data_IF_477436727376
#
_entry.id   IF_477436727376
#
_cell.length_a   1.000
_cell.length_b   1.000
_cell.length_c   1.000
_cell.angle_alpha   90.00
_cell.angle_beta   90.00
_cell.angle_gamma   90.00
#
_symmetry.space_group_name_H-M   'P 1'
#
loop_
_entity.id
_entity.type
_entity.pdbx_description
1 polymer ?
#
# COMPACT_ATOMS: atom_id res chain seq x y z
N UNK A 1 1.39 -17.00 15.12
CA UNK A 1 0.93 -15.83 13.84
C UNK A 1 -0.35 -16.46 12.98
N UNK A 2 -2.00 -15.54 13.35
CA UNK A 2 -3.10 -16.41 12.39
C UNK A 2 -3.07 -16.98 11.17
N UNK A 3 -2.34 -16.85 10.22
CA UNK A 3 -2.01 -17.64 9.18
C UNK A 3 -1.12 -18.91 8.81
N UNK A 4 -0.17 -19.02 10.13
CA UNK A 4 0.13 -20.26 10.83
C UNK A 4 0.10 -21.01 11.45
N UNK A 5 -0.85 -20.79 12.34
CA UNK A 5 -1.79 -21.48 12.65
C UNK A 5 -3.04 -22.63 11.89
N UNK A 6 -3.85 -21.83 11.06
CA UNK A 6 -4.20 -22.34 10.14
C UNK A 6 -3.52 -22.11 8.74
N UNK A 7 -3.07 -22.89 8.47
CA UNK A 7 -1.88 -23.10 6.96
C UNK A 7 -2.74 -23.30 5.74
N UNK A 8 -4.38 -23.41 5.86
CA UNK A 8 -4.86 -23.55 4.69
C UNK A 8 -4.32 -22.81 3.17
N UNK A 9 -4.77 -23.40 2.19
CA UNK A 9 -4.05 -22.60 0.63
C UNK A 9 -4.57 -20.78 0.86
N UNK A 10 -5.78 -20.76 0.95
CA UNK A 10 -6.20 -19.46 0.74
C UNK A 10 -5.54 -18.43 2.07
N UNK A 11 -5.43 -19.10 2.97
CA UNK A 11 -4.97 -18.21 4.16
C UNK A 11 -3.22 -17.71 4.02
N UNK A 12 -2.88 -18.55 3.48
CA UNK A 12 -1.38 -18.83 3.23
C UNK A 12 -0.78 -17.42 1.98
N UNK A 13 -1.98 -17.47 1.27
CA UNK A 13 -1.83 -16.81 -0.29
C UNK A 13 -1.77 -15.46 0.23
N UNK A 14 -3.61 -14.99 0.69
CA UNK A 14 -3.59 -13.67 1.53
C UNK A 14 -2.31 -13.38 2.64
N UNK A 15 -1.86 -14.00 3.21
CA UNK A 15 -0.79 -13.47 4.14
C UNK A 15 0.32 -13.04 3.80
N UNK A 16 0.60 -13.95 2.15
CA UNK A 16 2.19 -13.83 1.77
C UNK A 16 1.49 -12.49 0.76
N UNK A 17 0.85 -11.99 0.45
CA UNK A 17 0.73 -10.92 -0.26
C UNK A 17 0.28 -9.76 0.64
N UNK A 18 -0.06 -9.94 1.68
CA UNK A 18 -0.18 -8.95 2.49
C UNK A 18 1.31 -8.55 3.14
N UNK A 19 2.14 -9.53 3.51
CA UNK A 19 3.23 -9.31 4.50
C UNK A 19 4.13 -9.02 2.95
N UNK A 20 4.03 -8.78 1.80
CA UNK A 20 4.80 -8.08 0.98
C UNK A 20 5.53 -6.59 1.64
N UNK A 21 6.86 -6.15 1.80
CA UNK A 21 7.02 -4.87 1.89
C UNK A 21 6.02 -4.39 2.97
N UNK A 22 5.61 -4.84 3.82
CA UNK A 22 4.65 -4.35 5.19
C UNK A 22 4.93 -5.53 6.36
N UNK A 23 5.39 -4.90 7.64
CA UNK A 23 5.66 -5.26 9.02
C UNK A 23 4.82 -6.20 9.36
N UNK A 24 4.77 -7.20 9.83
CA UNK A 24 3.82 -8.13 10.44
C UNK A 24 2.99 -7.76 11.44
N UNK A 25 3.35 -7.11 12.11
CA UNK A 25 2.52 -5.98 13.03
C UNK A 25 0.82 -5.58 12.87
N UNK A 26 1.64 -4.58 11.66
CA UNK A 26 0.84 -3.77 10.72
C UNK A 26 -0.60 -5.18 10.39
N UNK A 27 0.03 -6.14 9.55
CA UNK A 27 -0.63 -7.16 8.71
C UNK A 27 -1.68 -7.97 9.50
N UNK A 28 -1.64 -8.08 11.10
CA UNK A 28 -1.98 -9.05 11.40
C UNK A 28 -3.45 -8.17 11.76
N UNK A 29 -4.23 -7.24 12.17
CA UNK A 29 -5.03 -6.51 12.12
C UNK A 29 -6.19 -6.65 10.54
N UNK A 30 -4.98 -6.51 9.56
CA UNK A 30 -5.91 -6.33 8.33
C UNK A 30 -6.09 -7.59 7.82
N UNK A 31 -5.02 -8.54 8.27
CA UNK A 31 -5.74 -9.81 7.89
C UNK A 31 -6.55 -10.83 8.62
N UNK A 32 -6.92 -10.45 9.59
CA UNK A 32 -7.85 -10.63 10.52
C UNK A 32 -9.43 -10.15 9.92
N UNK A 33 -9.51 -9.17 9.28
CA UNK A 33 -10.90 -8.30 9.34
C UNK A 33 -10.86 -8.79 7.66
N UNK A 34 -10.19 -8.79 6.99
CA UNK A 34 -10.22 -9.36 5.71
C UNK A 34 -10.59 -10.53 5.26
N UNK A 35 -10.00 -11.63 6.39
CA UNK A 35 -10.58 -13.27 6.21
C UNK A 35 -11.96 -13.24 7.12
N UNK A 36 -12.35 -12.82 7.85
CA UNK A 36 -13.64 -11.97 8.40
C UNK A 36 -14.77 -11.92 7.00
N UNK A 37 -14.29 -10.46 6.39
CA UNK A 37 -15.08 -9.93 5.27
C UNK A 37 -15.25 -10.97 3.76
N UNK A 38 -13.93 -11.49 3.49
CA UNK A 38 -13.82 -12.28 2.34
C UNK A 38 -12.88 -13.74 2.59
N UNK A 39 -14.03 -14.87 2.91
CA UNK A 39 -13.60 -16.08 3.77
C UNK A 39 -12.36 -16.78 2.74
N UNK A 40 -12.99 -16.69 1.31
CA UNK A 40 -12.71 -17.49 0.51
C UNK A 40 -12.95 -16.92 -0.96
N UNK A 41 -12.17 -17.54 -1.97
CA UNK A 41 -11.68 -17.72 -3.36
C UNK A 41 -13.15 -16.86 -3.73
N UNK A 42 -14.13 -17.49 -3.84
CA UNK A 42 -15.37 -16.85 -4.44
C UNK A 42 -15.61 -15.66 -4.08
N UNK A 43 -15.59 -15.11 -3.10
CA UNK A 43 -16.18 -14.03 -2.14
C UNK A 43 -15.33 -13.03 -2.72
N UNK A 44 -14.11 -13.28 -2.81
CA UNK A 44 -12.91 -12.17 -3.07
C UNK A 44 -12.97 -12.10 -4.72
N UNK A 45 -12.96 -13.09 -5.62
CA UNK A 45 -13.51 -12.87 -6.81
C UNK A 45 -14.34 -11.89 -6.82
N UNK A 46 -15.65 -11.82 -6.18
CA UNK A 46 -16.76 -10.98 -6.76
C UNK A 46 -17.07 -9.98 -6.35
N UNK A 47 -15.88 -9.17 -4.96
CA UNK A 47 -16.24 -8.16 -4.08
C UNK A 47 -15.67 -6.81 -4.76
N UNK A 48 -16.80 -6.03 -4.89
CA UNK A 48 -16.57 -4.48 -5.44
C UNK A 48 -15.11 -3.83 -5.08
N UNK A 49 -14.95 -3.34 -6.14
CA UNK A 49 -13.42 -2.52 -5.98
C UNK A 49 -13.52 -1.80 -4.82
N UNK A 50 -13.60 -0.87 -4.26
CA UNK A 50 -14.21 0.52 -3.19
C UNK A 50 -14.04 -0.53 -2.10
N UNK A 51 -15.00 -1.76 -1.85
CA UNK A 51 -14.96 -2.38 -0.85
C UNK A 51 -13.73 -2.80 -0.64
N UNK A 52 -13.03 -3.79 -1.18
CA UNK A 52 -11.34 -4.47 -1.69
C UNK A 52 -10.80 -3.45 -1.01
N UNK A 53 -10.47 -2.34 -1.65
CA UNK A 53 -9.45 -1.18 -1.67
C UNK A 53 -9.41 -0.38 -0.12
N UNK A 54 -11.07 -0.56 0.77
CA UNK A 54 -11.13 -0.10 1.88
C UNK A 54 -10.21 -0.96 3.12
N UNK A 55 -10.74 -2.15 2.76
CA UNK A 55 -10.06 -3.82 3.44
C UNK A 55 -8.76 -3.49 3.97
N UNK A 56 -8.55 -2.56 2.42
CA UNK A 56 -6.95 -2.51 2.35
C UNK A 56 -5.96 -1.08 2.49
N UNK A 57 -7.21 -0.19 3.22
CA UNK A 57 -6.76 1.11 2.94
C UNK A 57 -5.64 1.03 4.15
N UNK A 58 -4.45 1.46 3.91
CA UNK A 58 -3.08 1.54 5.36
C UNK A 58 -2.11 1.02 4.65
N UNK A 59 -2.51 -0.46 4.19
CA UNK A 59 -1.40 -1.20 4.04
C UNK A 59 0.02 -0.77 2.92
N UNK A 60 -1.06 0.46 1.69
CA UNK A 60 -0.24 0.52 0.60
C UNK A 60 -0.42 -0.57 -0.57
N UNK A 61 0.76 -0.10 -1.43
CA UNK A 61 0.98 -1.18 -2.70
C UNK A 61 -0.40 -1.94 -2.99
N UNK A 62 -1.33 -0.56 -3.66
CA UNK A 62 -2.92 -1.28 -3.65
C UNK A 62 -2.80 -2.56 -4.61
N UNK A 63 -2.14 -2.02 -6.17
CA UNK A 63 -1.93 -2.97 -7.04
C UNK A 63 -1.65 -4.44 -6.28
N UNK A 64 -1.37 -4.79 -4.98
CA UNK A 64 -1.78 -6.21 -4.43
C UNK A 64 -3.10 -6.24 -4.67
N UNK A 65 -3.87 -5.38 -3.92
CA UNK A 65 -5.01 -6.02 -4.04
C UNK A 65 -5.63 -5.95 -5.14
N UNK A 66 -5.70 -5.29 -5.98
CA UNK A 66 -6.29 -5.62 -7.54
C UNK A 66 -5.93 -6.79 -8.00
N UNK A 67 -4.30 -7.14 -7.61
CA UNK A 67 -4.08 -8.43 -8.44
C UNK A 67 -4.65 -9.64 -7.62
N UNK A 68 -5.03 -9.82 -6.21
CA UNK A 68 -5.75 -10.67 -5.47
C UNK A 68 -6.91 -11.02 -6.34
N UNK A 69 -7.90 -10.07 -6.62
CA UNK A 69 -8.87 -10.12 -6.93
C UNK A 69 -9.11 -10.69 -8.37
N UNK A 70 -7.94 -10.43 -9.11
CA UNK A 70 -7.93 -11.13 -10.55
C UNK A 70 -7.37 -12.44 -10.49
N UNK A 71 -6.32 -12.50 -9.71
CA UNK A 71 -6.08 -13.75 -9.54
C UNK A 71 -6.85 -14.98 -8.84
N UNK A 72 -8.18 -14.69 -8.05
CA UNK A 72 -9.09 -15.27 -7.45
C UNK A 72 -10.09 -15.45 -8.92
N UNK A 73 -10.28 -14.59 -9.63
CA UNK A 73 -10.87 -14.33 -10.43
C UNK A 73 -10.93 -15.74 -11.72
N UNK A 74 -9.35 -15.31 -11.70
CA UNK A 74 -8.59 -16.84 -12.65
C UNK A 74 -8.85 -17.60 -12.25
N UNK A 75 -8.86 -18.07 -10.88
CA UNK A 75 -8.92 -18.97 -10.37
C UNK A 75 -10.05 -19.75 -10.32
N UNK A 76 -11.05 -19.17 -10.04
CA UNK A 76 -13.12 -19.39 -10.80
C UNK A 76 -12.94 -20.06 -11.96
N UNK A 77 -12.37 -19.61 -12.90
CA UNK A 77 -12.29 -19.40 -14.54
C UNK A 77 -11.25 -20.83 -14.63
N UNK A 78 -10.10 -20.97 -14.17
CA UNK A 78 -9.08 -21.71 -14.94
C UNK A 78 -8.81 -22.89 -13.99
N UNK A 79 -9.16 -22.74 -12.92
CA UNK A 79 -8.96 -23.93 -11.50
C UNK A 79 -10.26 -24.54 -11.49
N UNK A 80 -11.50 -23.80 -11.53
CA UNK A 80 -12.18 -24.63 -10.88
C UNK A 80 -13.11 -23.63 -9.68
N UNK A 81 -11.80 -23.08 -9.01
CA UNK A 81 -12.40 -22.60 -7.38
C UNK A 81 -11.54 -22.63 -6.30
N UNK A 82 -10.70 -23.78 -6.66
CA UNK A 82 -9.12 -24.24 -6.35
C UNK A 82 -8.11 -23.58 -6.28
N UNK A 83 -7.62 -23.20 -5.84
CA UNK A 83 -5.82 -22.45 -5.41
C UNK A 83 -4.91 -23.88 -5.96
N UNK A 84 -4.51 -23.70 -6.89
CA UNK A 84 -3.16 -24.57 -7.38
C UNK A 84 -2.34 -24.84 -6.83
N UNK A 85 -1.84 -25.93 -6.98
CA UNK A 85 -0.75 -26.65 -5.58
C UNK A 85 0.64 -26.65 -6.31
N UNK A 86 0.51 -26.39 -7.63
CA UNK A 86 2.15 -26.07 -8.31
C UNK A 86 2.62 -24.77 -8.31
N UNK A 87 4.07 -24.94 -8.14
CA UNK A 87 4.95 -23.82 -8.67
C UNK A 87 4.74 -23.82 -9.91
N UNK A 88 4.52 -23.57 -11.01
CA UNK A 88 4.32 -23.40 -12.48
C UNK A 88 3.12 -23.02 -12.72
N UNK A 89 1.84 -23.41 -11.79
CA UNK A 89 0.60 -22.84 -11.99
C UNK A 89 0.13 -21.56 -11.20
N UNK A 90 0.98 -22.01 -10.03
CA UNK A 90 0.91 -20.77 -9.12
C UNK A 90 1.56 -19.54 -9.64
N UNK A 91 2.82 -19.60 -10.07
CA UNK A 91 3.02 -18.47 -11.11
C UNK A 91 2.64 -17.67 -12.17
N UNK A 92 1.43 -18.40 -12.35
CA UNK A 92 1.03 -17.84 -13.65
C UNK A 92 -0.29 -16.95 -13.52
N UNK A 93 -0.38 -16.68 -12.04
CA UNK A 93 -1.56 -15.76 -11.42
C UNK A 93 -1.55 -14.95 -10.79
N UNK A 94 -1.88 -13.62 -11.51
CA UNK A 94 -1.22 -11.99 -10.99
C UNK A 94 -1.09 -11.89 -9.64
N UNK A 95 -0.03 -11.28 -9.76
CA UNK A 95 0.73 -10.86 -8.05
C UNK A 95 1.50 -11.63 -7.87
N UNK A 96 1.44 -13.05 -8.53
CA UNK A 96 2.19 -14.01 -7.89
C UNK A 96 3.31 -14.15 -8.49
N UNK A 97 4.65 -13.64 -7.78
CA UNK A 97 5.69 -14.04 -8.52
C UNK A 97 6.60 -15.39 -7.99
N UNK A 98 8.11 -15.41 -8.48
CA UNK A 98 8.75 -16.66 -8.04
C UNK A 98 9.12 -17.05 -6.49
N UNK A 99 9.17 -16.02 -5.47
CA UNK A 99 9.15 -15.76 -3.98
C UNK A 99 7.48 -16.94 -3.78
N UNK A 100 6.51 -15.71 -3.91
CA UNK A 100 5.51 -16.18 -3.33
C UNK A 100 4.76 -17.36 -4.04
N UNK A 101 4.98 -17.53 -5.18
CA UNK A 101 4.77 -19.33 -5.59
C UNK A 101 5.26 -20.06 -4.94
N UNK A 102 6.76 -19.96 -4.78
CA UNK A 102 7.42 -21.17 -3.82
C UNK A 102 7.01 -21.18 -2.49
N UNK A 103 6.57 -20.29 -1.94
CA UNK A 103 6.03 -19.53 -0.47
C UNK A 103 4.52 -20.26 -0.33
N UNK A 104 3.71 -20.13 -1.44
CA UNK A 104 2.20 -21.29 -0.87
C UNK A 104 2.89 -22.58 -1.76
N UNK A 105 3.57 -23.20 -2.43
CA UNK A 105 3.29 -24.06 -2.74
C UNK A 105 4.35 -25.00 -1.39
N UNK A 106 5.23 -24.41 -1.28
CA UNK A 106 5.68 -25.22 0.25
C UNK A 106 5.33 -25.13 1.61
N UNK A 107 4.49 -23.83 2.04
CA UNK A 107 3.72 -23.44 3.04
C UNK A 107 2.66 -24.66 2.79
N UNK A 108 1.66 -24.67 1.71
CA UNK A 108 0.24 -24.67 1.88
C UNK A 108 0.57 -26.06 1.72
N UNK A 109 1.23 -26.35 0.23
CA UNK A 109 1.24 -27.75 -0.28
C UNK A 109 1.99 -28.62 0.00
N UNK A 110 3.10 -28.22 1.17
CA UNK A 110 4.51 -29.12 1.25
C UNK A 110 5.23 -29.75 -0.14
N UNK A 111 5.37 -28.95 -1.20
CA UNK A 111 6.30 -29.20 -2.23
C UNK A 111 7.69 -29.04 -1.59
N UNK A 112 9.15 -29.29 -1.72
CA UNK A 112 10.37 -29.08 -2.02
C UNK A 112 10.88 -27.70 -2.61
N UNK A 113 10.18 -26.65 -2.37
CA UNK A 113 10.40 -25.56 -3.64
C UNK A 113 10.90 -24.60 -2.72
N UNK A 114 11.60 -23.52 -3.18
CA UNK A 114 12.38 -22.14 -2.46
C UNK A 114 11.88 -20.97 -2.02
N UNK A 115 11.45 -20.67 -1.33
CA UNK A 115 11.09 -19.23 -0.96
C UNK A 115 12.29 -18.21 -0.45
N UNK A 116 12.66 -17.52 -2.02
CA UNK A 116 13.59 -16.45 -1.76
C UNK A 116 13.41 -15.34 -1.56
N UNK A 117 12.90 -14.60 -0.71
CA UNK A 117 12.65 -13.15 -0.20
C UNK A 117 13.85 -12.80 -0.30
N UNK A 118 14.17 -10.73 0.04
CA UNK A 118 15.33 -10.15 0.31
C UNK A 118 16.06 -10.65 1.65
N UNK A 119 14.83 -11.16 2.25
CA UNK A 119 15.72 -11.70 3.83
C UNK A 119 16.31 -12.72 3.93
N UNK A 120 16.02 -14.00 2.70
CA UNK A 120 16.75 -15.08 2.85
C UNK A 120 18.22 -15.25 1.70
N UNK A 121 17.52 -14.26 0.37
CA UNK A 121 18.75 -13.03 0.23
C UNK A 121 19.84 -12.90 1.09
N UNK A 122 19.70 -11.91 2.03
CA UNK A 122 20.31 -11.48 3.20
C UNK A 122 21.05 -12.68 3.77
N UNK A 123 20.54 -13.70 4.21
CA UNK A 123 21.03 -14.64 5.12
C UNK A 123 21.55 -15.60 4.15
N UNK A 124 21.65 -16.37 2.90
CA UNK A 124 22.19 -16.62 1.98
C UNK A 124 23.47 -15.76 1.77
N UNK A 125 23.59 -14.44 1.21
CA UNK A 125 24.48 -13.83 1.39
C UNK A 125 25.71 -13.53 1.91
N UNK A 126 25.10 -13.31 3.35
CA UNK A 126 25.83 -13.43 4.92
C UNK A 126 26.26 -14.92 4.91
N UNK A 127 25.77 -15.59 4.85
CA UNK A 127 26.18 -17.21 5.03
C UNK A 127 27.64 -17.40 4.33
N UNK A 128 27.08 -17.40 2.89
CA UNK A 128 28.46 -17.52 1.28
C UNK A 128 29.45 -16.93 1.11
N UNK A 129 29.27 -15.30 2.37
CA UNK A 129 30.15 -14.47 1.96
C UNK A 129 30.07 -13.67 0.32
N UNK A 130 29.02 -13.91 -0.35
CA UNK A 130 28.79 -13.51 -2.08
C UNK A 130 28.46 -12.00 -1.99
N UNK A 131 29.21 -11.36 -2.43
CA UNK A 131 29.19 -9.84 -2.61
C UNK A 131 28.21 -9.34 -4.17
N UNK A 132 27.75 -10.26 -4.87
CA UNK A 132 26.94 -9.87 -5.76
C UNK A 132 25.91 -8.92 -5.27
N UNK A 133 25.78 -8.38 -6.71
CA UNK A 133 24.21 -7.51 -6.21
C UNK A 133 23.47 -7.89 -6.28
N UNK A 134 22.50 -8.52 -5.00
CA UNK A 134 21.23 -8.62 -5.04
C UNK A 134 19.85 -8.19 -5.24
N UNK A 135 20.29 -7.13 -6.41
CA UNK A 135 19.17 -6.52 -7.60
C UNK A 135 19.44 -6.95 -8.28
N UNK A 136 19.97 -8.07 -8.99
CA UNK A 136 20.25 -8.48 -10.28
C UNK A 136 19.35 -9.58 -10.39
N UNK A 137 19.03 -9.74 -11.52
CA UNK A 137 18.00 -10.90 -11.82
C UNK A 137 19.06 -12.67 -11.66
N UNK A 138 20.19 -12.23 -12.03
CA UNK A 138 21.06 -13.66 -12.14
C UNK A 138 21.67 -14.04 -10.89
N UNK A 139 21.79 -12.88 -9.97
CA UNK A 139 21.96 -13.05 -8.30
C UNK A 139 20.84 -14.21 -7.87
N UNK A 140 19.61 -12.96 -8.13
CA UNK A 140 18.38 -13.77 -7.45
C UNK A 140 18.41 -15.24 -7.73
N UNK A 141 18.57 -15.59 -9.06
CA UNK A 141 18.36 -17.09 -9.56
C UNK A 141 19.52 -17.14 -8.92
N UNK A 142 20.88 -17.59 -8.83
CA UNK A 142 21.46 -17.97 -8.50
C UNK A 142 21.79 -18.54 -6.92
N UNK A 143 20.96 -17.56 -6.17
CA UNK A 143 20.86 -18.04 -4.96
C UNK A 143 19.68 -18.73 -4.55
N UNK A 144 18.62 -18.87 -5.39
CA UNK A 144 17.23 -19.67 -5.54
C UNK A 144 18.01 -21.11 -6.15
N UNK A 145 18.36 -21.70 -6.72
CA UNK A 145 19.00 -22.42 -7.60
C UNK A 145 19.96 -23.53 -5.87
N UNK A 146 20.89 -22.59 -5.69
CA UNK A 146 21.39 -23.07 -4.00
C UNK A 146 20.51 -23.04 -3.02
N UNK A 147 19.19 -22.58 -3.06
CA UNK A 147 18.88 -22.98 -1.71
C UNK A 147 17.76 -24.18 -2.19
N UNK A 148 17.18 -24.35 -3.46
CA UNK A 148 16.82 -25.34 -4.12
C UNK A 148 17.31 -26.66 -4.05
N UNK A 149 18.71 -26.96 -3.70
CA UNK A 149 20.06 -27.56 -3.91
C UNK A 149 19.76 -28.36 -2.19
N UNK A 150 19.32 -27.32 -1.34
CA UNK A 150 19.84 -27.90 0.42
C UNK A 150 18.33 -27.77 0.83
N UNK A 151 17.29 -27.77 0.01
CA UNK A 151 16.15 -27.74 0.69
C UNK A 151 15.60 -29.35 1.14
N UNK A 152 15.28 -29.48 2.03
CA UNK A 152 14.72 -31.11 2.24
C UNK A 152 13.38 -31.09 1.71
N UNK A 153 13.48 -32.57 1.14
CA UNK A 153 12.40 -32.97 0.71
C UNK A 153 11.28 -32.70 1.45
N UNK A 154 11.07 -32.98 2.51
CA UNK A 154 9.71 -34.06 3.44
C UNK A 154 9.70 -32.19 4.28
N UNK A 155 10.65 -31.74 4.52
CA UNK A 155 10.08 -30.69 5.53
C UNK A 155 10.52 -29.38 4.96
N UNK A 156 10.34 -29.43 3.62
CA UNK A 156 10.73 -28.07 2.86
C UNK A 156 9.97 -26.47 3.41
N UNK A 157 9.04 -26.95 3.87
CA UNK A 157 7.79 -25.77 4.66
C UNK A 157 8.51 -25.05 5.62
N UNK A 158 9.03 -25.96 7.09
CA UNK A 158 9.91 -25.68 7.69
C UNK A 158 10.86 -24.83 7.80
N UNK A 159 12.19 -25.43 6.14
CA UNK A 159 13.39 -24.78 6.19
C UNK A 159 13.07 -23.30 5.68
N UNK A 160 12.11 -22.96 4.67
CA UNK A 160 12.23 -22.11 3.92
C UNK A 160 11.43 -21.02 5.30
N UNK A 161 10.72 -21.25 6.21
CA UNK A 161 10.00 -20.68 7.28
C UNK A 161 10.89 -20.34 8.13
N UNK A 162 12.48 -20.91 8.17
CA UNK A 162 13.65 -21.09 9.25
C UNK A 162 14.26 -19.78 8.84
N UNK A 163 14.50 -19.95 7.62
CA UNK A 163 15.62 -18.61 6.44
C UNK A 163 14.84 -17.44 6.61
N UNK A 164 13.48 -17.42 6.65
CA UNK A 164 12.83 -16.26 7.11
C UNK A 164 12.88 -15.58 8.02
N UNK A 165 12.41 -15.96 9.14
CA UNK A 165 12.41 -16.02 10.29
C UNK A 165 14.03 -15.66 10.43
N UNK A 166 15.24 -16.56 10.53
CA UNK A 166 16.52 -16.43 10.74
C UNK A 166 16.70 -14.61 10.20
N UNK A 167 15.85 -14.47 9.23
CA UNK A 167 16.41 -12.99 8.44
C UNK A 167 15.53 -11.86 8.57
N UNK A 168 14.52 -12.89 9.25
CA UNK A 168 13.76 -11.10 9.96
C UNK A 168 13.92 -11.13 11.50
N UNK A 169 14.39 -12.04 12.44
CA UNK A 169 14.87 -11.49 13.87
C UNK A 169 16.28 -11.56 14.22
N UNK A 170 16.71 -12.14 13.48
CA UNK A 170 18.41 -12.46 13.89
C UNK A 170 19.00 -12.01 12.90
N UNK A 171 19.40 -12.45 11.71
CA UNK A 171 20.19 -11.59 10.62
C UNK A 171 19.31 -10.27 10.21
N UNK A 172 19.29 -9.21 10.52
CA UNK A 172 18.65 -8.03 10.76
C UNK A 172 19.29 -7.23 9.47
N UNK A 173 18.07 -6.43 8.88
CA UNK A 173 19.14 -5.51 7.92
C UNK A 173 19.36 -4.46 7.61
N UNK A 174 18.83 -3.81 9.11
CA UNK A 174 19.69 -2.72 9.19
C UNK A 174 20.34 -2.56 11.14
N UNK A 175 21.08 -1.93 11.09
CA UNK A 175 21.98 -2.15 12.62
C UNK A 175 22.48 -3.01 13.12
N UNK A 176 23.36 -3.97 14.04
CA UNK A 176 23.99 -4.90 14.47
C UNK A 176 22.86 -6.24 14.49
N UNK A 177 23.64 -7.02 13.18
CA UNK A 177 22.64 -8.40 13.59
C UNK A 177 23.28 -9.18 14.89
N UNK A 178 22.48 -10.09 15.07
CA UNK A 178 22.49 -10.85 16.59
C UNK A 178 23.26 -12.28 16.43
N UNK A 179 24.58 -12.17 15.69
CA UNK A 179 25.52 -12.96 15.19
C UNK A 179 26.05 -14.12 16.72
N UNK A 180 26.03 -13.75 17.78
CA UNK A 180 25.77 -14.41 18.93
C UNK A 180 24.20 -15.52 19.14
N UNK A 181 23.64 -15.20 18.70
CA UNK A 181 22.35 -15.58 19.12
C UNK A 181 22.40 -16.93 17.24
N UNK A 182 22.78 -16.37 16.54
CA UNK A 182 22.55 -17.29 15.07
C UNK A 182 22.98 -18.52 14.92
N UNK A 183 22.39 -19.53 14.87
CA UNK A 183 22.47 -20.73 14.69
C UNK A 183 23.39 -20.94 13.74
N UNK A 184 23.67 -20.11 12.41
CA UNK A 184 24.42 -20.39 11.28
C UNK A 184 25.94 -19.88 11.97
N UNK A 185 26.11 -19.26 13.13
CA UNK A 185 27.36 -18.02 13.31
C UNK A 185 28.74 -19.11 12.96
N UNK A 186 28.85 -20.40 13.26
CA UNK A 186 29.92 -21.34 13.16
C UNK A 186 30.10 -21.40 11.45
N UNK A 187 29.59 -21.54 10.55
CA UNK A 187 29.67 -21.52 9.14
C UNK A 187 29.37 -20.15 8.49
N UNK A 188 29.06 -18.93 9.11
CA UNK A 188 28.79 -17.98 8.87
C UNK A 188 30.07 -17.03 7.99
N UNK A 189 30.27 -16.73 6.77
CA UNK A 189 31.48 -16.39 5.90
C UNK A 189 31.79 -14.93 6.56
N UNK A 190 30.55 -14.41 6.26
CA UNK A 190 30.50 -13.05 6.87
C UNK A 190 30.64 -12.17 8.21
N UNK A 191 30.53 -13.44 9.31
CA UNK A 191 30.84 -13.01 10.70
C UNK A 191 31.73 -13.72 11.36
N UNK A 192 32.35 -14.35 10.36
CA UNK A 192 33.97 -14.62 10.79
C UNK A 192 35.41 -13.65 10.11
N UNK A 193 34.50 -13.24 8.87
CA UNK A 193 34.96 -12.05 7.95
C UNK A 193 35.13 -10.64 8.76
N UNK A 194 34.24 -10.60 9.67
CA UNK A 194 33.87 -8.90 10.00
C UNK A 194 32.71 -8.11 9.03
N UNK A 195 32.30 -8.42 8.14
CA UNK A 195 31.71 -8.03 6.37
C UNK A 195 29.88 -8.68 6.73
N UNK A 196 29.53 -9.00 7.73
CA UNK A 196 28.12 -8.88 8.13
C UNK A 196 27.06 -7.69 7.77
N UNK A 197 27.86 -5.96 7.98
CA UNK A 197 27.28 -5.36 7.81
C UNK A 197 27.42 -4.61 6.38
N UNK A 198 28.37 -5.11 5.69
CA UNK A 198 28.74 -4.63 3.89
C UNK A 198 27.96 -5.76 3.18
N UNK A 199 26.80 -6.95 3.68
CA UNK A 199 26.27 -7.68 2.70
C UNK A 199 24.74 -8.17 3.13
N UNK A 200 24.18 -7.68 2.49
CA UNK A 200 23.71 -8.21 1.03
C UNK A 200 24.34 -6.71 0.28
N UNK A 201 25.30 -6.57 -0.88
CA UNK A 201 25.27 -5.68 -1.73
C UNK A 201 24.30 -5.53 -2.63
N UNK A 202 23.89 -3.91 -2.46
CA UNK A 202 22.57 -3.69 -3.42
C UNK A 202 23.26 -2.14 -4.33
N UNK A 203 22.90 -2.01 -5.27
CA UNK A 203 23.37 -1.05 -6.13
C UNK A 203 22.35 0.16 -5.82
N UNK A 204 23.12 1.56 -5.19
CA UNK A 204 22.28 2.89 -4.88
C UNK A 204 21.27 2.79 -5.53
N UNK A 205 19.84 2.95 -5.04
CA UNK A 205 18.66 3.59 -6.03
C UNK A 205 18.62 4.67 -6.30
N UNK A 206 17.91 4.53 -8.14
CA UNK A 206 17.70 6.12 -8.51
C UNK A 206 17.35 6.84 -8.02
N UNK A 207 17.64 8.38 -8.01
CA UNK A 207 16.73 9.73 -7.52
C UNK A 207 15.49 9.36 -7.49
N UNK A 208 14.34 10.15 -6.53
CA UNK A 208 12.76 9.88 -6.64
C UNK A 208 12.84 11.18 -7.16
N UNK A 209 11.79 10.98 -8.82
CA UNK A 209 10.68 12.05 -9.22
C UNK A 209 10.41 12.73 -8.14
N UNK A 210 10.66 14.10 -8.16
CA UNK A 210 9.28 15.21 -7.15
C UNK A 210 8.88 15.80 -8.02
N UNK A 211 7.64 15.10 -7.53
CA UNK A 211 6.32 15.95 -7.93
C UNK A 211 5.40 17.02 -7.05
N UNK A 212 5.15 18.18 -7.52
CA UNK A 212 4.17 18.73 -6.41
C UNK A 212 2.90 18.95 -6.65
N UNK A 213 2.31 19.52 -5.73
CA UNK A 213 1.14 18.87 -5.89
C UNK A 213 0.36 19.87 -5.01
N UNK A 214 -1.04 21.08 -4.92
CA UNK A 214 -1.52 21.44 -3.98
C UNK A 214 -3.28 20.77 -4.31
N UNK A 215 -3.49 20.18 -2.94
CA UNK A 215 -4.51 19.65 -2.51
C UNK A 215 -5.96 20.88 -1.80
N UNK A 216 -7.11 20.40 -2.49
CA UNK A 216 -8.12 21.11 -2.67
C UNK A 216 -9.22 20.04 -1.94
N UNK A 217 -9.48 20.72 -0.74
CA UNK A 217 -10.86 20.58 0.26
C UNK A 217 -11.96 21.03 0.00
N UNK A 218 -12.44 21.48 -1.00
CA UNK A 218 -14.06 21.80 -1.18
C UNK A 218 -15.11 21.42 -0.14
N UNK A 219 -15.34 22.04 0.55
CA UNK A 219 -16.48 21.57 1.70
C UNK A 219 -17.89 22.64 1.79
N UNK A 220 -18.98 21.90 1.17
CA UNK A 220 -19.67 22.51 1.39
C UNK A 220 -20.87 22.80 2.76
N UNK A 221 -21.93 23.58 2.73
CA UNK A 221 -22.74 23.82 3.63
C UNK A 221 -23.19 22.96 4.72
N UNK A 222 -22.89 21.58 4.37
CA UNK A 222 -23.14 20.34 5.61
C UNK A 222 -21.88 19.88 5.97
N UNK A 223 -21.35 20.54 6.04
CA UNK A 223 -19.70 19.57 6.02
C UNK A 223 -19.21 18.44 5.28
N UNK A 224 -20.16 18.00 4.06
CA UNK A 224 -19.51 16.97 2.96
C UNK A 224 -18.10 17.74 2.38
N UNK A 225 -17.34 16.99 1.96
CA UNK A 225 -16.27 17.40 0.85
C UNK A 225 -16.57 16.27 -0.02
N UNK A 226 -16.17 17.54 -1.22
CA UNK A 226 -15.99 16.16 -2.79
C UNK A 226 -14.79 15.67 -2.68
N UNK A 227 -14.91 14.78 -3.33
CA UNK A 227 -13.73 13.35 -3.55
C UNK A 227 -14.16 12.57 -5.08
N UNK A 228 -13.12 12.52 -5.49
CA UNK A 228 -13.28 12.15 -7.05
C UNK A 228 -12.53 10.99 -7.10
N UNK A 229 -13.10 10.15 -7.85
CA UNK A 229 -12.06 8.47 -8.36
C UNK A 229 -11.23 9.04 -9.18
N UNK A 230 -9.71 8.53 -8.85
CA UNK A 230 -8.49 8.81 -9.61
C UNK A 230 -8.44 7.73 -10.91
N UNK A 231 -9.03 8.39 -12.02
CA UNK A 231 -9.19 7.58 -13.59
C UNK A 231 -7.99 7.41 -14.44
N UNK A 232 -6.69 8.50 -13.83
CA UNK A 232 -5.65 8.10 -14.57
C UNK A 232 -4.89 6.71 -14.44
N UNK A 233 -4.44 6.64 -15.19
CA UNK A 233 -3.42 5.09 -14.93
C UNK A 233 -2.25 5.34 -14.60
N UNK A 234 -1.87 4.77 -13.31
CA UNK A 234 -0.34 4.51 -12.55
C UNK A 234 -0.44 4.32 -11.24
N UNK A 235 -0.23 5.78 -10.48
CA UNK A 235 -0.34 5.58 -9.28
C UNK A 235 -1.17 5.61 -8.23
N UNK A 236 -1.91 5.17 -7.75
CA UNK A 236 -3.13 5.21 -7.17
C UNK A 236 -4.42 5.07 -7.67
N UNK A 237 -4.59 4.85 -8.90
CA UNK A 237 -5.24 4.56 -9.93
C UNK A 237 -6.40 4.22 -9.25
N UNK A 238 -7.68 4.13 -9.45
CA UNK A 238 -9.17 3.85 -8.90
C UNK A 238 -9.33 4.16 -7.83
N UNK A 239 -8.44 4.74 -6.63
CA UNK A 239 -9.16 5.33 -5.54
C UNK A 239 -9.28 6.32 -5.48
N UNK A 240 -10.11 6.81 -4.25
CA UNK A 240 -10.42 8.21 -4.22
C UNK A 240 -9.49 9.28 -3.92
N UNK A 241 -9.33 10.26 -4.26
CA UNK A 241 -8.83 10.99 -3.65
C UNK A 241 -9.71 13.01 -3.95
N UNK A 242 -8.55 13.90 -2.99
CA UNK A 242 -9.50 15.04 -3.20
C UNK A 242 -8.87 16.01 -4.15
N UNK A 243 -9.80 16.80 -4.98
CA UNK A 243 -9.55 17.28 -6.20
C UNK A 243 -8.09 17.96 -6.06
N UNK A 244 -7.47 18.23 -7.10
CA UNK A 244 -5.65 18.55 -6.86
C UNK A 244 -4.89 19.17 -8.15
N UNK A 245 -3.98 20.35 -7.86
CA UNK A 245 -3.43 20.85 -8.81
C UNK A 245 -2.08 19.89 -9.01
N UNK A 246 -1.66 20.20 -10.47
CA UNK A 246 -0.06 19.25 -10.36
C UNK A 246 0.60 20.31 -10.11
N UNK A 247 0.79 21.31 -9.13
CA UNK A 247 1.47 22.14 -9.05
C UNK A 247 1.51 22.59 -8.02
N UNK A 248 2.63 23.55 -7.54
CA UNK A 248 2.20 24.27 -6.08
C UNK A 248 1.44 25.61 -6.18
N UNK A 249 1.06 25.95 -5.59
CA UNK A 249 0.30 27.32 -5.85
C UNK A 249 0.26 28.17 -4.34
N UNK A 250 0.63 29.30 -4.29
CA UNK A 250 -0.01 30.58 -2.96
C UNK A 250 -0.94 30.72 -2.71
N UNK A 251 -1.43 30.89 -1.76
CA UNK A 251 -2.68 31.45 -1.27
C UNK A 251 -3.10 32.60 -1.92
N UNK A 252 -2.38 33.40 -2.25
CA UNK A 252 -2.82 34.81 -3.71
C UNK A 252 -3.05 33.83 -4.98
N UNK A 253 -2.19 33.08 -5.29
CA UNK A 253 -2.50 32.29 -7.01
C UNK A 253 -3.66 31.54 -6.69
N UNK A 254 -4.12 30.55 -5.54
CA UNK A 254 -5.11 30.20 -5.19
C UNK A 254 -6.58 30.97 -5.03
N UNK A 255 -6.51 32.02 -4.53
CA UNK A 255 -7.88 32.88 -4.76
C UNK A 255 -7.90 33.58 -5.93
N UNK A 256 -6.59 33.82 -6.39
CA UNK A 256 -6.62 34.61 -8.45
C UNK A 256 -7.50 33.49 -8.90
N UNK A 257 -6.76 31.92 -8.65
CA UNK A 257 -8.19 30.62 -9.58
C UNK A 257 -9.01 30.48 -9.59
N UNK A 258 -9.24 30.62 -8.08
CA UNK A 258 -11.12 30.81 -8.32
C UNK A 258 -11.81 32.23 -7.91
N UNK A 259 -10.90 33.36 -8.95
CA UNK A 259 -11.76 34.60 -8.85
C UNK A 259 -12.61 34.14 -9.68
N UNK A 260 -13.13 33.71 -10.53
CA UNK A 260 -14.18 33.37 -11.84
C UNK A 260 -15.40 33.32 -10.75
N UNK A 261 -15.08 32.32 -9.97
CA UNK A 261 -16.23 31.49 -9.10
C UNK A 261 -16.42 31.71 -7.51
N UNK A 262 -15.82 33.32 -7.38
CA UNK A 262 -15.61 33.70 -6.22
C UNK A 262 -16.40 34.09 -5.41
N UNK A 263 -17.92 34.46 -5.92
CA UNK A 263 -19.44 34.70 -5.42
C UNK A 263 -19.61 33.02 -4.88
N UNK A 264 -19.41 31.78 -4.88
CA UNK A 264 -19.88 31.00 -4.43
C UNK A 264 -18.57 30.22 -3.01
N UNK A 265 -17.65 30.96 -3.42
CA UNK A 265 -16.63 30.92 -2.29
C UNK A 265 -17.52 31.68 -1.03
N UNK A 266 -16.90 31.09 -0.13
CA UNK A 266 -17.01 31.50 1.67
C UNK A 266 -15.73 32.43 1.84
N UNK A 267 -14.93 31.41 2.06
CA UNK A 267 -13.65 31.34 2.40
C UNK A 267 -12.13 30.35 1.67
N UNK A 268 -11.34 30.59 2.01
CA UNK A 268 -10.14 30.27 1.48
C UNK A 268 -9.13 30.00 2.55
N UNK A 269 -9.05 28.56 2.75
CA UNK A 269 -8.01 28.68 4.24
C UNK A 269 -6.97 27.78 4.40
N UNK A 270 -5.32 28.30 4.00
CA UNK A 270 -4.56 27.25 3.97
C UNK A 270 -4.35 26.33 5.14
N UNK A 271 -3.57 25.49 4.63
CA UNK A 271 -3.79 23.60 5.51
C UNK A 271 -1.81 23.16 5.35
N UNK A 272 -1.55 22.78 6.69
CA UNK A 272 -0.33 22.17 6.91
C UNK A 272 0.25 21.33 5.45
N UNK A 273 1.32 22.07 4.69
CA UNK A 273 2.28 21.04 3.95
C UNK A 273 2.65 19.62 4.24
N UNK A 274 2.73 19.24 3.73
CA UNK A 274 2.64 17.38 3.69
C UNK A 274 3.51 16.95 2.55
N UNK A 275 3.99 15.96 2.73
CA UNK A 275 5.23 15.09 1.87
C UNK A 275 5.02 13.43 1.98
N UNK A 276 4.58 12.72 0.29
CA UNK A 276 4.26 11.68 0.61
C UNK A 276 5.86 10.76 -0.27
N UNK A 277 6.06 9.76 -0.24
CA UNK A 277 7.18 9.29 -0.03
C UNK A 277 6.82 7.51 -1.22
N UNK A 278 6.71 7.54 -2.52
CA UNK A 278 6.06 6.00 -3.20
C UNK A 278 7.82 5.70 -3.51
N UNK A 279 7.22 4.26 -4.17
CA UNK A 279 8.80 3.46 -4.46
C UNK A 279 10.21 4.53 -5.73
N UNK A 280 9.47 5.13 -6.51
CA UNK A 280 9.59 6.17 -7.40
C UNK A 280 9.71 7.59 -7.77
N UNK A 281 9.07 8.10 -6.66
CA UNK A 281 8.27 9.58 -6.95
C UNK A 281 8.07 9.87 -5.62
N UNK A 282 7.97 11.45 -5.24
CA UNK A 282 8.17 11.84 -4.14
C UNK A 282 7.19 13.16 -4.54
N UNK A 283 6.05 13.31 -3.83
CA UNK A 283 5.01 13.93 -3.61
C UNK A 283 5.34 15.20 -2.56
N UNK A 284 5.71 16.44 -2.61
CA UNK A 284 4.95 17.33 -2.07
C UNK A 284 4.01 17.95 -2.16
N UNK A 285 3.35 18.73 -1.02
CA UNK A 285 1.91 18.70 -1.02
C UNK A 285 1.87 20.00 -0.34
N UNK A 286 1.16 21.40 -0.55
CA UNK A 286 -0.01 22.02 0.24
C UNK A 286 -1.01 21.72 -0.33
N UNK A 287 -1.95 22.41 0.96
CA UNK A 287 -3.36 22.54 0.66
C UNK A 287 -4.34 23.66 1.07
N UNK A 288 -5.34 23.57 0.85
CA UNK A 288 -6.46 24.61 1.19
C UNK A 288 -7.57 23.98 1.40
N UNK A 289 -8.45 25.08 2.20
CA UNK A 289 -10.18 24.61 2.65
C UNK A 289 -10.46 25.58 1.35
N UNK A 290 -11.50 24.93 0.75
CA UNK A 290 -12.63 25.59 0.00
C UNK A 290 -13.47 25.89 0.70
N UNK A 291 -14.12 26.34 1.44
CA UNK A 291 -15.92 26.29 1.95
C UNK A 291 -16.50 27.39 1.23
N UNK A 292 -17.71 26.54 0.43
CA UNK A 292 -18.83 26.85 -0.14
C UNK A 292 -19.82 27.56 0.64
N UNK A 293 -20.57 28.74 -0.55
CA UNK A 293 -21.56 29.59 0.55
C UNK A 293 -22.43 28.81 0.94
N UNK A 294 -23.36 28.16 0.27
CA UNK A 294 -24.44 27.52 0.68
C UNK A 294 -25.13 26.13 -0.56
N UNK A 295 -26.26 25.22 -0.32
CA UNK A 295 -26.61 24.49 -0.77
C UNK A 295 -26.92 24.12 -1.86
N UNK A 296 -27.15 25.37 -2.82
CA UNK A 296 -27.25 25.21 -4.48
C UNK A 296 -26.06 25.24 -5.22
N UNK A 297 -24.93 25.68 -4.01
CA UNK A 297 -23.74 26.27 -5.21
C UNK A 297 -22.90 24.43 -5.33
N UNK A 298 -23.68 23.52 -3.87
CA UNK A 298 -22.43 22.47 -4.41
C UNK A 298 -22.70 21.78 -5.73
N UNK A 299 -24.32 21.72 -5.90
CA UNK A 299 -24.50 20.79 -7.49
C UNK A 299 -24.28 21.78 -8.23
N UNK A 300 -24.58 23.09 -8.50
CA UNK A 300 -23.58 23.90 -10.04
C UNK A 300 -22.20 23.93 -10.04
N UNK A 301 -21.63 23.77 -8.53
CA UNK A 301 -19.96 24.08 -8.44
C UNK A 301 -19.59 22.80 -8.95
N UNK A 302 -19.86 21.73 -8.97
CA UNK A 302 -19.19 20.21 -9.22
C UNK A 302 -19.53 20.83 -11.30
N UNK A 303 -21.02 20.66 -11.40
CA UNK A 303 -21.02 20.26 -12.74
C UNK A 303 -21.25 21.54 -14.10
N UNK A 304 -21.29 22.91 -13.57
CA UNK A 304 -20.78 23.84 -14.25
C UNK A 304 -19.77 25.36 -13.94
N UNK A 305 -18.84 25.33 -12.55
CA UNK A 305 -18.15 26.31 -11.93
C UNK A 305 -16.66 25.12 -11.98
N UNK A 306 -16.77 24.39 -11.42
CA UNK A 306 -15.39 23.38 -11.22
C UNK A 306 -15.01 23.31 -12.79
N UNK A 307 -15.45 23.00 -13.69
CA UNK A 307 -14.86 22.34 -15.04
C UNK A 307 -14.57 23.94 -15.82
N UNK A 308 -15.02 24.94 -15.60
CA UNK A 308 -14.13 26.20 -15.78
C UNK A 308 -12.86 26.95 -15.30
N UNK A 309 -12.67 26.08 -14.57
CA UNK A 309 -10.85 25.84 -13.99
C UNK A 309 -9.95 25.19 -15.00
N UNK A 310 -9.43 25.05 -15.28
CA UNK A 310 -8.67 24.70 -16.92
C UNK A 310 -7.40 23.71 -16.48
N UNK A 311 -7.27 24.34 -14.65
CA UNK A 311 -6.27 23.73 -14.44
C UNK A 311 -6.40 22.36 -13.41
N UNK A 312 -7.60 22.74 -13.14
CA UNK A 312 -8.00 21.58 -11.76
C UNK A 312 -8.83 20.48 -13.43
N UNK A 313 -8.16 19.14 -12.88
CA UNK A 313 -8.85 17.82 -13.35
C UNK A 313 -9.56 17.66 -12.42
N UNK A 314 -10.91 17.27 -13.15
CA UNK A 314 -11.92 16.43 -12.42
C UNK A 314 -12.31 14.86 -13.05
N UNK A 315 -12.56 14.18 -12.54
CA UNK A 315 -12.76 13.02 -12.55
C UNK A 315 -14.55 12.86 -13.00
N UNK A 316 -14.67 11.57 -14.09
CA UNK A 316 -15.82 11.87 -14.26
C UNK A 316 -16.82 11.31 -12.81
N UNK A 317 -16.10 10.10 -12.16
CA UNK A 317 -16.65 9.92 -10.62
C UNK A 317 -16.02 10.98 -9.50
N UNK A 318 -16.91 11.96 -9.29
CA UNK A 318 -17.49 12.49 -8.09
C UNK A 318 -18.39 12.31 -6.90
N UNK A 319 -18.28 12.39 -5.74
CA UNK A 319 -19.37 12.59 -4.86
C UNK A 319 -19.12 13.26 -3.62
N UNK A 320 -19.81 14.04 -2.92
CA UNK A 320 -20.09 14.86 -1.83
C UNK A 320 -20.27 14.11 -0.80
N UNK A 321 -19.01 13.64 -0.14
CA UNK A 321 -19.13 12.64 1.29
C UNK A 321 -18.83 13.35 2.21
N UNK A 322 -19.57 12.92 3.11
CA UNK A 322 -19.99 12.77 4.63
C UNK A 322 -18.32 12.26 5.65
N UNK A 323 -18.44 13.12 6.77
CA UNK A 323 -16.99 12.75 7.19
C UNK A 323 -17.25 11.21 7.57
N UNK A 324 -18.46 10.72 7.64
CA UNK A 324 -18.22 9.15 7.88
C UNK A 324 -18.39 8.38 6.95
N UNK A 325 -18.66 8.78 5.74
CA UNK A 325 -18.77 8.07 4.41
C UNK A 325 -17.13 8.12 3.94
N UNK A 326 -16.26 8.62 4.04
CA UNK A 326 -14.77 8.89 4.12
C UNK A 326 -13.64 7.99 5.03
N UNK A 327 -14.55 7.83 6.30
CA UNK A 327 -14.19 6.47 6.99
C UNK A 327 -14.33 5.39 6.65
N UNK A 328 -15.80 5.37 6.30
CA UNK A 328 -15.96 3.65 6.41
C UNK A 328 -15.95 3.49 4.72
N UNK A 329 -16.53 4.39 4.21
CA UNK A 329 -16.86 3.70 2.47
C UNK A 329 -16.02 3.94 1.67
N UNK A 330 -15.50 5.25 1.46
CA UNK A 330 -14.94 5.78 0.28
C UNK A 330 -12.68 5.17 0.98
N UNK A 331 -11.80 4.66 0.21
CA UNK A 331 -10.74 4.40 0.00
C UNK A 331 -9.98 5.43 0.14
N UNK A 332 -9.49 6.20 0.77
CA UNK A 332 -8.04 7.90 0.52
C UNK A 332 -7.47 7.06 0.79
N UNK A 333 -6.09 6.87 0.46
CA UNK A 333 -4.85 7.00 0.35
C UNK A 333 -4.11 7.55 1.32
N UNK A 334 -3.04 6.58 1.87
CA UNK A 334 -2.68 7.13 3.27
C UNK A 334 -1.64 8.90 3.15
N UNK A 335 -1.45 8.82 1.36
CA UNK A 335 -0.90 9.75 0.73
C UNK A 335 -1.67 11.47 1.43
N UNK A 336 -3.00 10.97 1.53
CA UNK A 336 -3.81 12.13 1.72
C UNK A 336 -4.04 12.23 3.50
N UNK A 337 -3.45 11.66 4.58
CA UNK A 337 -3.63 11.46 5.85
C UNK A 337 -3.70 13.12 6.64
N UNK A 338 -2.76 14.12 6.37
CA UNK A 338 -2.61 15.30 6.58
C UNK A 338 -3.83 15.61 6.22
N UNK A 339 -4.31 15.67 5.02
CA UNK A 339 -5.67 16.74 4.70
C UNK A 339 -7.13 15.84 5.25
N UNK A 340 -7.00 14.67 5.10
CA UNK A 340 -7.78 13.86 5.94
C UNK A 340 -8.28 14.22 7.94
N UNK A 341 -6.65 14.16 8.44
CA UNK A 341 -7.01 14.23 9.87
C UNK A 341 -7.61 16.07 9.94
N UNK A 342 -7.24 16.79 9.11
CA UNK A 342 -7.62 18.34 9.23
C UNK A 342 -8.72 18.62 8.94
N UNK A 343 -10.04 17.56 8.62
CA UNK A 343 -11.00 17.51 7.90
C UNK A 343 -11.89 17.19 9.49
N UNK A 344 -11.00 16.35 10.27
CA UNK A 344 -11.65 15.94 11.36
C UNK A 344 -11.41 16.38 12.63
N UNK A 345 -10.49 17.55 12.70
CA UNK A 345 -10.56 18.86 13.46
C UNK A 345 -11.10 19.63 13.23
N UNK A 346 -11.44 19.99 11.82
CA UNK A 346 -11.96 21.47 11.68
C UNK A 346 -13.85 20.92 12.06
N UNK A 347 -14.27 20.24 12.46
CA UNK A 347 -15.05 19.71 13.00
C UNK A 347 -15.55 19.81 14.40
N UNK A 348 -14.44 19.86 15.26
CA UNK A 348 -14.31 20.24 16.69
C UNK A 348 -13.78 21.64 16.87
N UNK A 349 -13.82 22.48 15.94
CA UNK A 349 -13.19 24.06 16.17
C UNK A 349 -14.83 24.62 15.46
N UNK A 350 -15.77 23.97 14.40
CA UNK A 350 -17.28 24.90 14.46
C UNK A 350 -17.96 24.07 15.83
N UNK A 351 -18.08 23.52 16.29
CA UNK A 351 -18.84 22.95 17.10
C UNK A 351 -18.14 24.12 18.19
N UNK A 352 -16.83 24.37 18.56
CA UNK A 352 -16.55 25.22 19.64
C UNK A 352 -16.96 26.46 19.78
N UNK A 353 -17.09 26.96 18.05
CA UNK A 353 -17.22 28.33 17.51
C UNK A 353 -18.69 28.89 17.88
N UNK A 354 -19.48 27.78 17.67
CA UNK A 354 -20.93 27.63 17.77
C UNK A 354 -21.31 27.72 19.06
N UNK A 355 -20.70 27.50 20.03
CA UNK A 355 -21.21 27.28 21.38
C UNK A 355 -20.75 28.91 22.19
N UNK A 356 -19.82 29.72 21.30
CA UNK A 356 -19.76 31.22 21.66
C UNK A 356 -20.67 32.45 21.16
N UNK A 357 -21.51 31.84 19.75
CA UNK A 357 -22.00 32.96 19.56
C UNK A 357 -23.90 32.83 19.63
N UNK A 358 -24.41 31.90 20.43
CA UNK A 358 -25.08 31.14 21.32
C UNK A 358 -25.73 32.62 22.71
N UNK A 359 -24.86 33.76 23.09
CA UNK A 359 -25.06 34.46 23.78
C UNK A 359 -24.95 35.72 23.85
N UNK A 360 -25.87 36.29 23.17
CA UNK A 360 -26.16 38.04 23.45
C UNK A 360 -27.70 37.96 22.24
#
# INVERSE_FOLDING_TARGET
MPWREDPAPYHVWISEIMLQQTRVEAVREYYARFIETLPDIYSLSQVEDDVLHKLWEGLGYYNRAKNLKKAAQQIITDFGGELPNTYNELITLPGIGPYTAGAIASIAFHQPVPAVDGNVMRVIARITGDDSDITENKTKQAMTNLVQQIIPVTEGHHFNQALMELGAIICLPNGEPKCSQCPMSTMCIAYHAGTQNELPVKKKKNVRKIEEKTILLFVDDREHVLIQKREQKGLLHGLWEFPSLSCSVSLEECQSLFAPISASIKKIVPLPSSKHIFTHIEWKMNGYFVFLNDKKTSDIFRTSLLPTISELYLSSDTVWATKEELQKVYPIPTAFRTYRNALEETGRQVKQLNLFDGSL
#
